data_IF_728860783722
#
_entry.id   IF_728860783722
#
_cell.length_a   1.000
_cell.length_b   1.000
_cell.length_c   1.000
_cell.angle_alpha   90.00
_cell.angle_beta   90.00
_cell.angle_gamma   90.00
#
_symmetry.space_group_name_H-M   'P 1'
#
loop_
_entity.id
_entity.type
_entity.pdbx_description
1 polymer ?
#
# COMPACT_ATOMS: atom_id res chain seq x y z
N UNK A 1 7.21 -17.17 -8.32
CA UNK A 1 6.00 -16.11 -6.97
C UNK A 1 6.11 -17.30 -6.06
N UNK A 2 6.88 -16.54 -5.01
CA UNK A 2 6.78 -17.35 -3.57
C UNK A 2 6.04 -16.02 -2.35
N UNK A 3 5.42 -16.45 -1.52
CA UNK A 3 5.11 -15.43 -0.49
C UNK A 3 6.50 -14.30 -0.64
N UNK A 4 7.95 -14.37 -0.56
CA UNK A 4 8.44 -13.42 -0.25
C UNK A 4 9.21 -12.40 -1.52
N UNK A 5 9.22 -13.22 -2.62
CA UNK A 5 8.58 -12.11 -3.78
C UNK A 5 7.58 -11.48 -4.11
N UNK A 6 6.04 -12.26 -3.69
CA UNK A 6 5.02 -11.47 -3.43
C UNK A 6 5.04 -9.81 -2.74
N UNK A 7 5.22 -10.23 -1.27
CA UNK A 7 6.04 -9.71 -0.55
C UNK A 7 6.64 -8.42 -0.96
N UNK A 8 7.94 -8.65 -1.67
CA UNK A 8 8.69 -7.74 -2.12
C UNK A 8 7.85 -6.50 -3.47
N UNK A 9 7.25 -7.33 -4.26
CA UNK A 9 6.51 -6.98 -5.01
C UNK A 9 5.46 -6.22 -4.52
N UNK A 10 4.86 -5.90 -3.68
CA UNK A 10 4.03 -5.01 -3.12
C UNK A 10 4.63 -3.98 -2.57
N UNK A 11 5.48 -4.19 -1.84
CA UNK A 11 6.71 -3.07 -1.68
C UNK A 11 6.78 -1.79 -2.76
N UNK A 12 7.33 -2.63 -3.71
CA UNK A 12 7.86 -1.49 -4.88
C UNK A 12 6.74 -1.38 -5.75
N UNK A 13 5.69 -2.56 -6.33
CA UNK A 13 4.47 -1.64 -7.16
C UNK A 13 3.64 -1.13 -6.55
N UNK A 14 3.19 -1.20 -5.23
CA UNK A 14 2.34 -0.97 -4.81
C UNK A 14 2.11 0.42 -3.44
N UNK A 15 3.32 -0.37 -2.60
CA UNK A 15 3.56 0.73 -1.49
C UNK A 15 4.59 1.86 -1.50
N UNK A 16 5.78 2.05 -2.33
CA UNK A 16 6.42 2.95 -2.93
C UNK A 16 5.88 3.69 -4.34
N UNK A 17 5.32 2.74 -4.80
CA UNK A 17 5.00 3.60 -6.50
C UNK A 17 3.89 4.30 -5.95
N UNK A 18 2.50 3.84 -4.76
CA UNK A 18 1.71 4.91 -4.48
C UNK A 18 1.75 6.19 -3.45
N UNK A 19 2.97 5.97 -2.72
CA UNK A 19 3.21 7.22 -2.07
C UNK A 19 3.73 8.10 -2.99
N UNK A 20 5.25 7.30 -3.63
CA UNK A 20 5.50 8.61 -4.85
C UNK A 20 4.36 9.23 -5.93
N UNK A 21 3.17 8.28 -6.39
CA UNK A 21 2.37 8.80 -7.33
C UNK A 21 1.35 9.99 -6.46
N UNK A 22 1.14 9.80 -5.04
CA UNK A 22 0.75 11.13 -4.44
C UNK A 22 1.78 12.26 -4.32
N UNK A 23 2.63 12.01 -3.85
CA UNK A 23 4.08 13.10 -3.85
C UNK A 23 3.98 14.18 -5.41
N UNK A 24 4.17 13.32 -6.26
CA UNK A 24 4.05 13.57 -7.26
C UNK A 24 2.73 14.50 -7.67
N UNK A 25 1.72 14.13 -7.77
CA UNK A 25 0.48 14.86 -7.66
C UNK A 25 0.03 15.99 -6.62
N UNK A 26 0.94 15.95 -5.79
CA UNK A 26 0.65 16.74 -4.46
C UNK A 26 1.63 18.07 -5.13
N UNK A 27 2.92 17.63 -5.80
CA UNK A 27 3.71 19.02 -6.33
C UNK A 27 2.89 19.29 -7.64
N UNK A 28 2.49 18.55 -8.41
CA UNK A 28 2.07 19.34 -10.11
C UNK A 28 1.10 18.40 -10.26
N UNK A 29 -0.20 18.54 -9.85
CA UNK A 29 -2.03 18.16 -9.84
C UNK A 29 -1.73 17.73 -11.77
N UNK A 30 -1.76 16.44 -12.08
CA UNK A 30 -2.31 16.21 -13.62
C UNK A 30 -3.40 16.42 -14.05
N UNK A 31 -3.41 16.96 -15.40
CA UNK A 31 -4.39 17.07 -16.70
C UNK A 31 -4.72 18.47 -16.58
N UNK A 32 -5.81 18.70 -17.75
CA UNK A 32 -5.75 20.08 -18.09
C UNK A 32 -6.77 20.86 -16.80
N UNK A 33 -7.54 20.28 -16.06
CA UNK A 33 -8.48 20.79 -15.18
C UNK A 33 -7.87 19.74 -13.96
N UNK A 34 -7.54 19.73 -12.83
CA UNK A 34 -7.09 18.73 -11.72
C UNK A 34 -8.26 19.36 -10.53
N UNK A 35 -8.52 18.10 -9.99
CA UNK A 35 -9.60 18.54 -8.67
C UNK A 35 -9.06 19.92 -8.02
N UNK A 36 -9.93 20.71 -7.39
CA UNK A 36 -9.83 21.43 -6.31
C UNK A 36 -8.90 21.47 -5.38
N UNK A 37 -9.14 20.17 -4.77
CA UNK A 37 -8.63 19.82 -3.18
C UNK A 37 -7.14 19.69 -3.99
N UNK A 38 -6.61 18.74 -4.83
CA UNK A 38 -5.09 18.90 -5.48
C UNK A 38 -4.44 20.29 -5.81
N UNK A 39 -5.27 21.13 -6.59
CA UNK A 39 -4.82 22.77 -6.61
C UNK A 39 -4.76 23.24 -5.34
N UNK A 40 -5.46 22.88 -4.11
CA UNK A 40 -5.05 23.91 -2.88
C UNK A 40 -3.93 23.20 -2.19
N UNK A 41 -3.93 21.18 -1.94
CA UNK A 41 -2.77 20.66 -1.85
C UNK A 41 -1.66 20.90 -2.07
N UNK A 42 -1.29 21.09 -3.09
CA UNK A 42 -0.03 21.58 -4.50
C UNK A 42 0.40 22.97 -3.80
N UNK A 43 -0.92 23.89 -3.89
CA UNK A 43 -0.23 25.70 -3.22
C UNK A 43 0.17 25.63 -2.31
N UNK A 44 -0.48 24.34 -1.20
CA UNK A 44 -0.25 24.48 0.10
C UNK A 44 1.17 23.71 0.63
N UNK A 45 1.62 22.69 -0.15
CA UNK A 45 2.62 22.06 0.02
C UNK A 45 3.69 22.84 -0.91
N UNK A 46 3.17 23.83 -1.57
CA UNK A 46 4.99 24.61 -2.17
C UNK A 46 5.18 26.22 -1.25
N UNK A 47 4.56 26.40 -0.08
CA UNK A 47 4.43 27.07 0.81
C UNK A 47 5.34 26.26 2.33
N UNK A 48 5.13 25.09 2.23
CA UNK A 48 5.92 24.62 3.14
C UNK A 48 7.70 24.41 3.63
N UNK A 49 8.24 24.89 4.74
CA UNK A 49 9.74 24.24 4.60
C UNK A 49 10.02 23.25 3.76
N UNK A 50 11.01 22.72 3.39
CA UNK A 50 11.67 21.81 3.01
C UNK A 50 11.65 20.60 4.15
N UNK A 51 11.97 20.73 5.49
CA UNK A 51 11.60 19.71 6.28
C UNK A 51 10.02 19.23 6.57
N UNK A 52 9.35 20.70 6.63
CA UNK A 52 7.77 20.11 6.48
C UNK A 52 7.79 19.52 5.28
N UNK A 53 8.01 19.90 4.22
CA UNK A 53 7.74 18.94 2.94
C UNK A 53 7.79 17.45 2.72
N UNK A 54 9.19 17.23 3.73
CA UNK A 54 9.47 15.82 4.03
C UNK A 54 8.91 15.27 5.17
N UNK A 55 8.00 16.05 5.60
CA UNK A 55 7.42 15.22 6.87
C UNK A 55 6.04 15.30 6.38
N UNK A 56 5.59 15.92 5.22
CA UNK A 56 4.33 15.36 4.67
C UNK A 56 4.36 13.99 3.74
N UNK A 57 5.85 14.25 3.04
CA UNK A 57 6.15 12.86 2.28
C UNK A 57 5.96 11.57 2.71
N UNK A 58 6.85 11.40 4.21
CA UNK A 58 6.70 10.57 5.04
C UNK A 58 5.34 10.32 5.76
N UNK A 59 4.27 11.42 5.95
CA UNK A 59 3.10 10.88 6.46
C UNK A 59 2.25 10.37 5.46
N UNK A 60 2.44 10.59 4.07
CA UNK A 60 2.03 9.86 3.08
C UNK A 60 2.39 8.79 3.11
N UNK A 61 3.83 8.24 2.91
CA UNK A 61 4.47 6.83 3.23
C UNK A 61 3.58 6.00 4.31
N UNK A 62 3.25 6.60 5.73
CA UNK A 62 2.79 6.14 6.61
C UNK A 62 1.82 5.58 6.06
N UNK A 63 0.71 6.39 5.82
CA UNK A 63 -0.72 6.44 5.08
C UNK A 63 -0.67 5.08 4.20
N UNK A 64 -0.25 4.93 3.44
CA UNK A 64 0.34 3.37 2.73
C UNK A 64 0.39 2.32 3.44
N UNK A 65 1.21 2.14 3.95
CA UNK A 65 1.44 1.30 4.77
C UNK A 65 0.53 0.76 5.92
N UNK A 66 -0.16 1.59 6.56
CA UNK A 66 -1.14 1.37 7.31
C UNK A 66 -2.56 1.30 6.32
N UNK A 67 -2.31 1.37 5.35
CA UNK A 67 -3.87 1.21 4.48
C UNK A 67 -3.28 -0.85 4.23
N UNK A 68 -2.16 -1.47 3.71
CA UNK A 68 -1.71 -2.49 3.39
C UNK A 68 -1.86 -2.72 4.62
N UNK A 69 -0.85 -2.70 5.72
CA UNK A 69 -1.15 -3.60 6.85
C UNK A 69 -2.80 -4.24 7.30
N UNK A 70 -3.43 -2.65 7.14
CA UNK A 70 -5.03 -3.15 7.72
C UNK A 70 -5.24 -3.99 6.41
N UNK A 71 -5.28 -4.17 5.02
CA UNK A 71 -5.63 -5.09 4.12
C UNK A 71 -5.24 -6.69 4.40
N UNK A 72 -3.25 -6.55 4.78
CA UNK A 72 -2.76 -7.99 5.24
C UNK A 72 -3.73 -8.48 6.39
N UNK A 73 -3.87 -7.38 7.44
CA UNK A 73 -4.77 -8.49 8.32
C UNK A 73 -6.29 -8.75 8.22
N UNK A 74 -6.80 -8.20 7.00
CA UNK A 74 -7.81 -8.34 6.81
C UNK A 74 -7.40 -10.36 6.11
N UNK A 75 -6.65 -10.16 5.23
CA UNK A 75 -6.30 -11.50 4.52
C UNK A 75 -6.00 -12.94 5.55
N UNK A 76 -5.32 -12.30 6.54
CA UNK A 76 -4.78 -13.03 7.53
C UNK A 76 -6.05 -13.96 8.10
N UNK A 77 -6.88 -13.20 8.32
CA UNK A 77 -7.65 -13.23 9.69
C UNK A 77 -7.43 -12.59 10.84
N UNK A 78 -6.92 -11.88 11.03
CA UNK A 78 -6.19 -10.97 12.24
C UNK A 78 -7.36 -9.87 12.68
N UNK A 79 -7.77 -9.40 11.17
CA UNK A 79 -8.88 -8.60 11.28
C UNK A 79 -10.02 -9.14 10.90
N UNK A 80 -11.28 -9.63 11.34
CA UNK A 80 -12.44 -9.97 10.83
C UNK A 80 -13.31 -9.71 10.23
N UNK A 81 -13.53 -9.47 8.94
CA UNK A 81 -14.64 -8.95 8.17
C UNK A 81 -16.32 -9.82 8.00
N UNK A 82 -15.79 -11.48 8.04
CA UNK A 82 -16.81 -11.96 7.93
C UNK A 82 -16.43 -13.12 8.93
N UNK A 83 -18.14 -13.28 10.28
CA UNK A 83 -17.00 -14.37 11.30
C UNK A 83 -17.77 -15.39 10.81
N UNK A 84 -17.92 -15.92 9.46
CA UNK A 84 -17.65 -17.44 9.13
C UNK A 84 -16.14 -18.00 8.11
N UNK A 85 -15.62 -16.45 8.16
CA UNK A 85 -14.40 -16.67 6.99
C UNK A 85 -13.22 -17.09 7.92
N UNK A 86 -12.36 -18.05 8.23
CA UNK A 86 -11.34 -17.85 9.08
C UNK A 86 -10.29 -16.67 8.24
N UNK A 87 -9.78 -17.11 7.07
CA UNK A 87 -8.64 -16.27 6.65
C UNK A 87 -9.11 -15.80 4.80
N UNK A 88 -8.51 -14.98 4.20
CA UNK A 88 -8.85 -15.12 2.98
C UNK A 88 -7.33 -15.85 2.04
N UNK A 89 -7.30 -16.35 0.86
CA UNK A 89 -6.42 -17.23 0.40
C UNK A 89 -6.59 -16.63 -0.59
N UNK A 90 -4.60 -15.84 -0.98
CA UNK A 90 -4.30 -15.24 -1.88
C UNK A 90 -3.21 -16.74 -2.70
N UNK A 91 -3.89 -16.68 -4.21
CA UNK A 91 -2.95 -17.51 -5.43
C UNK A 91 -2.85 -17.23 -6.45
N UNK A 92 -1.70 -16.88 -6.47
CA UNK A 92 -1.08 -16.67 -8.00
C UNK A 92 -1.04 -17.72 -9.30
N UNK A 93 -1.90 -17.38 -10.29
CA UNK A 93 -2.28 -18.35 -11.19
C UNK A 93 -0.73 -17.96 -12.79
N UNK A 94 -0.58 -18.92 -12.87
CA UNK A 94 0.82 -18.84 -14.06
C UNK A 94 0.51 -18.70 -15.06
N UNK A 95 1.07 -18.53 -16.37
CA UNK A 95 0.89 -18.13 -17.78
C UNK A 95 0.44 -19.96 -18.03
N UNK A 96 1.13 -21.11 -17.54
CA UNK A 96 0.94 -22.20 -17.81
C UNK A 96 -0.50 -23.16 -16.95
N UNK A 97 -1.09 -21.85 -16.26
CA UNK A 97 -2.11 -22.57 -15.88
C UNK A 97 -1.52 -22.80 -13.88
N UNK A 98 -0.69 -23.11 -13.95
CA UNK A 98 -0.02 -23.07 -12.38
C UNK A 98 -0.67 -22.47 -11.36
N UNK A 99 -1.23 -23.15 -10.27
CA UNK A 99 -1.63 -22.32 -9.25
C UNK A 99 -0.80 -22.60 -8.39
N UNK A 100 -0.31 -21.02 -7.42
CA UNK A 100 0.98 -21.48 -6.27
C UNK A 100 -0.71 -20.70 -5.38
N UNK A 101 -0.33 -21.05 -3.33
CA UNK A 101 -1.18 -20.19 -2.89
C UNK A 101 0.28 -19.38 -2.12
N UNK A 102 0.30 -18.33 -2.09
CA UNK A 102 1.54 -16.95 -1.75
C UNK A 102 1.47 -17.15 0.07
N UNK A 103 0.51 -17.40 0.76
CA UNK A 103 0.15 -17.64 1.81
C UNK A 103 -0.36 -18.69 2.42
N UNK A 104 0.02 -19.92 1.96
CA UNK A 104 0.19 -21.09 2.50
C UNK A 104 0.57 -21.43 3.82
N UNK A 105 1.36 -20.85 4.51
CA UNK A 105 1.98 -21.03 5.62
C UNK A 105 0.60 -20.11 6.45
N UNK A 106 0.04 -20.58 7.27
CA UNK A 106 -0.56 -20.26 8.50
C UNK A 106 0.07 -19.18 9.64
N UNK A 107 1.58 -19.50 9.95
CA UNK A 107 2.21 -19.30 10.62
C UNK A 107 3.12 -18.07 10.12
N UNK A 108 2.60 -17.26 8.80
CA UNK A 108 3.06 -16.48 8.22
C UNK A 108 2.52 -15.22 8.09
N UNK A 109 2.53 -13.97 9.22
CA UNK A 109 1.49 -13.06 9.14
C UNK A 109 1.92 -12.00 7.67
N UNK A 110 1.10 -11.79 6.57
CA UNK A 110 1.54 -11.37 5.59
C UNK A 110 1.16 -9.78 6.04
N UNK A 111 0.18 -9.58 7.24
CA UNK A 111 0.76 -7.94 7.96
C UNK A 111 1.50 -7.68 8.91
N UNK A 112 2.37 -8.70 9.16
CA UNK A 112 3.59 -8.02 9.85
C UNK A 112 4.31 -7.50 9.21
N UNK A 113 4.43 -8.16 7.78
CA UNK A 113 5.52 -7.18 6.86
C UNK A 113 5.28 -5.64 6.75
N UNK A 114 4.04 -5.58 7.00
CA UNK A 114 3.72 -3.79 7.43
C UNK A 114 3.57 -3.42 8.14
N UNK A 115 4.09 -3.87 9.27
CA UNK A 115 3.98 -3.34 11.32
C UNK A 115 4.64 -2.09 11.43
N UNK A 116 4.26 -1.21 11.63
CA UNK A 116 4.81 -0.30 12.33
C UNK A 116 6.26 -1.00 12.74
N UNK A 117 7.26 -0.05 12.95
CA UNK A 117 8.39 -0.59 13.42
C UNK A 117 8.79 -0.55 15.31
#
# INVERSE_FOLDING_TARGET
MNTEEFVAAIRTYVQEQAANDLVRTFTAPPGRRPRDLLIKVSEWRARLPSDEQRLLDEAIEESVRVALFGLFAVIDGSRVVDENVDRFIITAVGYDGVRTELNEDAAVDLHSEFAPD
#
